data_IF_048566762255
#
_entry.id   IF_048566762255
#
_cell.length_a   1.000
_cell.length_b   1.000
_cell.length_c   1.000
_cell.angle_alpha   90.00
_cell.angle_beta   90.00
_cell.angle_gamma   90.00
#
_symmetry.space_group_name_H-M   'P 1'
#
loop_
_entity.id
_entity.type
_entity.pdbx_description
1 polymer ?
#
# COMPACT_ATOMS: atom_id res chain seq x y z
N UNK A 1 11.23 -5.27 6.68
CA UNK A 1 9.71 -5.91 6.74
C UNK A 1 10.05 -6.12 5.44
N UNK A 2 9.73 -7.50 5.23
CA UNK A 2 9.69 -8.41 4.06
C UNK A 2 8.34 -7.62 3.31
N UNK A 3 8.28 -8.61 2.18
CA UNK A 3 7.78 -7.94 1.24
C UNK A 3 5.75 -8.63 1.68
N UNK A 4 5.85 -9.84 1.76
CA UNK A 4 5.07 -10.56 2.38
C UNK A 4 4.25 -10.31 3.41
N UNK A 5 5.27 -9.79 4.29
CA UNK A 5 4.72 -9.02 6.03
C UNK A 5 3.85 -7.44 5.25
N UNK A 6 4.32 -6.52 4.51
CA UNK A 6 3.75 -5.76 3.90
C UNK A 6 2.79 -5.60 2.73
N UNK A 7 2.77 -6.89 2.49
CA UNK A 7 1.46 -7.16 1.70
C UNK A 7 0.06 -7.71 2.24
N UNK A 8 0.50 -8.45 3.36
CA UNK A 8 -0.49 -8.50 4.64
C UNK A 8 -1.23 -7.70 5.58
N UNK A 9 -0.19 -6.69 5.86
CA UNK A 9 -1.11 -5.12 6.21
C UNK A 9 -1.72 -4.65 5.47
N UNK A 10 -1.35 -4.33 4.03
CA UNK A 10 -2.35 -3.57 2.97
C UNK A 10 -3.71 -4.48 2.92
N UNK A 11 -3.60 -5.49 3.16
CA UNK A 11 -4.51 -6.29 2.66
C UNK A 11 -5.44 -6.66 3.83
N UNK A 12 -5.08 -6.31 4.86
CA UNK A 12 -5.52 -6.01 6.51
C UNK A 12 -6.45 -5.12 6.43
N UNK A 13 -5.98 -3.57 5.80
CA UNK A 13 -6.24 -1.92 5.69
C UNK A 13 -7.19 -2.51 4.99
N UNK A 14 -7.18 -2.77 3.58
CA UNK A 14 -8.45 -2.76 2.80
C UNK A 14 -9.79 -3.62 3.27
N UNK A 15 -9.53 -4.88 3.74
CA UNK A 15 -10.60 -5.70 4.93
C UNK A 15 -11.22 -4.55 6.05
N UNK A 16 -10.71 -4.15 6.97
CA UNK A 16 -11.17 -2.76 7.36
C UNK A 16 -11.54 -1.47 6.85
N UNK A 17 -11.67 -0.82 5.94
CA UNK A 17 -11.70 -0.20 4.67
C UNK A 17 -13.39 -0.99 4.70
N UNK A 18 -13.12 -1.97 3.86
CA UNK A 18 -14.82 -2.85 3.34
C UNK A 18 -15.46 -3.08 4.76
N UNK A 19 -15.05 -2.96 5.69
CA UNK A 19 -16.07 -3.45 6.98
C UNK A 19 -17.02 -1.93 7.21
N UNK A 20 -15.54 -0.85 7.28
CA UNK A 20 -15.86 0.23 7.98
C UNK A 20 -17.27 0.91 6.53
N UNK A 21 -16.74 0.57 5.06
CA UNK A 21 -17.41 1.19 4.29
C UNK A 21 -18.86 0.39 4.70
N UNK A 22 -19.05 -0.53 4.77
CA UNK A 22 -20.49 -1.68 4.77
C UNK A 22 -21.24 -1.16 6.07
N UNK A 23 -20.39 -1.21 7.49
CA UNK A 23 -20.90 -0.30 8.39
C UNK A 23 -21.38 1.35 8.81
N UNK A 24 -20.58 2.00 7.47
CA UNK A 24 -21.63 3.62 7.76
C UNK A 24 -22.00 4.11 6.16
N UNK A 25 -21.78 3.69 5.25
CA UNK A 25 -22.58 3.76 4.34
C UNK A 25 -24.03 3.28 3.57
N UNK A 26 -25.04 3.60 3.33
CA UNK A 26 -26.19 2.77 2.65
C UNK A 26 -26.09 2.81 0.71
N UNK A 27 -26.72 1.30 0.55
CA UNK A 27 -26.61 0.48 -0.43
C UNK A 27 -25.95 1.59 -1.69
N UNK A 28 -27.11 2.47 -1.94
CA UNK A 28 -26.66 3.55 -3.22
C UNK A 28 -25.12 3.82 -3.24
N UNK A 29 -24.69 4.56 -2.53
CA UNK A 29 -23.20 5.42 -2.22
C UNK A 29 -22.07 4.12 -2.10
N UNK A 30 -22.54 2.57 -1.41
CA UNK A 30 -21.62 1.77 -0.93
C UNK A 30 -20.60 1.39 -1.95
N UNK A 31 -21.36 0.68 -3.76
CA UNK A 31 -20.44 0.81 -4.82
C UNK A 31 -19.11 1.85 -4.90
N UNK A 32 -19.58 3.14 -5.11
CA UNK A 32 -18.72 3.96 -5.31
C UNK A 32 -17.41 4.04 -4.00
N UNK A 33 -17.84 4.48 -2.50
CA UNK A 33 -17.05 3.87 -1.70
C UNK A 33 -16.38 2.49 -1.97
N UNK A 34 -16.45 1.50 -1.80
CA UNK A 34 -15.59 0.24 -2.43
C UNK A 34 -14.75 0.56 -2.96
N UNK A 35 -15.26 1.29 -4.34
CA UNK A 35 -14.19 1.20 -5.64
C UNK A 35 -12.67 2.32 -5.09
N UNK A 36 -13.28 3.39 -4.70
CA UNK A 36 -12.85 4.15 -4.21
C UNK A 36 -11.49 4.13 -3.12
N UNK A 37 -11.69 3.02 -2.14
CA UNK A 37 -10.94 3.12 -1.18
C UNK A 37 -9.78 1.80 -1.39
N UNK A 38 -10.63 0.86 -2.37
CA UNK A 38 -9.83 -0.22 -3.00
C UNK A 38 -8.99 0.09 -3.90
N UNK A 39 -9.31 0.72 -4.88
CA UNK A 39 -8.04 1.30 -6.02
C UNK A 39 -7.32 2.79 -5.09
N UNK A 40 -7.40 2.97 -4.01
CA UNK A 40 -6.52 4.01 -3.41
C UNK A 40 -5.34 3.39 -2.25
N UNK A 41 -5.92 1.74 -1.94
CA UNK A 41 -5.18 1.11 -0.93
C UNK A 41 -3.86 0.20 -1.66
N UNK A 42 -4.95 -0.51 -3.13
CA UNK A 42 -3.92 -0.85 -4.18
C UNK A 42 -3.05 0.42 -4.92
N UNK A 43 -3.00 1.45 -5.08
CA UNK A 43 -2.28 2.37 -5.61
C UNK A 43 -0.85 2.53 -4.60
N UNK A 44 -1.22 2.57 -3.19
CA UNK A 44 -0.52 3.05 -2.08
C UNK A 44 0.42 1.66 -1.68
N UNK A 45 -0.34 0.28 -1.82
CA UNK A 45 0.78 -1.07 -1.87
C UNK A 45 1.38 -0.87 -3.18
N UNK A 46 0.68 -0.82 -4.37
CA UNK A 46 1.53 -0.90 -5.73
C UNK A 46 3.02 -0.24 -5.49
N UNK A 47 2.75 1.32 -4.76
CA UNK A 47 3.74 2.27 -4.70
C UNK A 47 4.87 1.94 -3.97
N UNK A 48 4.39 1.01 -2.73
CA UNK A 48 5.52 0.66 -1.68
C UNK A 48 6.40 -0.23 -2.24
N UNK A 49 5.19 -1.51 -2.78
CA UNK A 49 5.70 -2.84 -3.44
C UNK A 49 6.84 -2.63 -4.18
N UNK A 50 6.88 -1.51 -5.19
CA UNK A 50 8.18 -1.17 -6.10
C UNK A 50 9.07 -0.58 -5.43
N UNK A 51 9.16 0.46 -4.60
CA UNK A 51 10.40 1.03 -4.12
C UNK A 51 10.63 0.30 -3.12
N UNK A 52 10.24 -0.78 -2.42
CA UNK A 52 10.71 -2.11 -1.43
C UNK A 52 11.27 -2.96 -2.35
N UNK A 53 11.11 -3.25 -3.72
CA UNK A 53 11.49 -4.29 -4.80
C UNK A 53 12.92 -3.32 -5.25
N UNK A 54 12.69 -2.36 -5.24
CA UNK A 54 13.90 -1.62 -6.04
C UNK A 54 14.89 -1.63 -5.36
N UNK A 55 14.98 -1.76 -3.76
CA UNK A 55 15.93 -2.03 -2.90
C UNK A 55 16.50 -3.13 -2.49
N UNK A 56 15.61 -4.48 -3.14
CA UNK A 56 16.26 -5.96 -2.31
C UNK A 56 17.88 -5.92 -2.79
N UNK A 57 18.06 -5.85 -4.26
CA UNK A 57 19.31 -5.72 -5.11
C UNK A 57 19.69 -5.02 -5.58
N UNK A 58 20.30 -4.12 -4.67
CA UNK A 58 20.63 -2.48 -5.22
C UNK A 58 22.14 -2.86 -6.45
N UNK A 59 22.23 -2.57 -7.54
CA UNK A 59 23.31 -2.23 -8.53
C UNK A 59 24.10 -1.40 -7.80
N UNK A 60 24.08 -0.54 -7.68
CA UNK A 60 24.44 1.06 -7.13
C UNK A 60 24.29 1.42 -5.32
N UNK A 61 25.74 1.49 -5.02
CA UNK A 61 26.11 1.70 -3.74
C UNK A 61 26.06 2.98 -3.54
N UNK A 62 25.63 3.75 -2.70
CA UNK A 62 25.94 5.16 -1.97
C UNK A 62 27.23 5.19 -2.27
N UNK A 63 28.00 6.32 -2.72
CA UNK A 63 28.83 7.24 -2.40
C UNK A 63 29.10 8.19 -1.61
N UNK A 64 30.03 7.76 -0.27
CA UNK A 64 29.75 9.41 0.39
C UNK A 64 31.32 10.11 0.18
N UNK A 65 31.29 11.38 -0.39
CA UNK A 65 32.46 12.02 -0.39
C UNK A 65 32.37 13.15 0.81
N UNK A 66 33.74 12.54 1.54
CA UNK A 66 34.26 13.16 2.92
C UNK A 66 34.51 14.29 2.52
N UNK A 67 34.13 15.69 2.10
CA UNK A 67 34.87 16.76 2.32
C UNK A 67 34.86 17.69 3.41
N UNK A 68 36.51 17.22 3.36
CA UNK A 68 37.20 18.00 4.65
C UNK A 68 38.07 18.98 4.10
#
# INVERSE_FOLDING_TARGET
MGLALGTVLFLALEAAFALFVNARWRAHDRGLKHVLFAASVFCCWLMWAIVYASQMHPLIRPVISREG
#
